data_IF_222935867957
#
_entry.id   IF_222935867957
#
_cell.length_a   1.000
_cell.length_b   1.000
_cell.length_c   1.000
_cell.angle_alpha   90.00
_cell.angle_beta   90.00
_cell.angle_gamma   90.00
#
_symmetry.space_group_name_H-M   'P 1'
#
loop_
_entity.id
_entity.type
_entity.pdbx_description
1 polymer ?
#
# COMPACT_ATOMS: atom_id res chain seq x y z
N UNK A 1 14.82 -14.70 -4.18
CA UNK A 1 15.20 -16.28 -4.39
C UNK A 1 14.40 -17.15 -3.39
N UNK A 2 13.47 -16.72 -2.76
CA UNK A 2 12.74 -17.82 -1.77
C UNK A 2 12.24 -19.15 -2.14
N UNK A 3 11.50 -19.35 -3.84
CA UNK A 3 11.64 -20.60 -4.09
C UNK A 3 13.02 -21.06 -4.23
N UNK A 4 13.82 -20.98 -4.67
CA UNK A 4 15.38 -21.24 -4.51
C UNK A 4 15.50 -22.03 -3.48
N UNK A 5 15.55 -20.92 -2.20
CA UNK A 5 16.42 -21.46 -1.02
C UNK A 5 15.52 -22.55 -0.93
N UNK A 6 14.08 -22.57 -0.77
CA UNK A 6 13.18 -23.54 -0.49
C UNK A 6 13.55 -24.93 -1.11
N UNK A 7 14.07 -24.86 -2.07
CA UNK A 7 14.41 -26.16 -2.90
C UNK A 7 13.16 -26.62 -3.86
N UNK A 8 12.32 -25.78 -3.89
CA UNK A 8 11.05 -25.71 -5.06
C UNK A 8 11.06 -25.58 -6.10
N UNK A 9 10.94 -26.69 -7.33
CA UNK A 9 11.15 -26.11 -8.46
C UNK A 9 9.43 -26.29 -9.03
N UNK A 10 9.47 -25.67 -10.53
CA UNK A 10 7.89 -25.48 -11.31
C UNK A 10 7.14 -26.88 -11.29
N UNK A 11 7.93 -28.29 -11.23
CA UNK A 11 7.28 -29.12 -10.94
C UNK A 11 5.99 -29.67 -9.73
N UNK A 12 6.64 -29.49 -8.88
CA UNK A 12 6.46 -29.36 -7.48
C UNK A 12 4.98 -28.12 -7.65
N UNK A 13 4.93 -27.68 -8.50
CA UNK A 13 3.18 -26.71 -8.49
C UNK A 13 2.85 -25.84 -7.21
N UNK A 14 3.71 -26.09 -6.23
CA UNK A 14 3.42 -24.65 -4.58
C UNK A 14 3.30 -23.47 -5.05
N UNK A 15 2.38 -23.04 -4.76
CA UNK A 15 1.77 -21.51 -4.93
C UNK A 15 2.89 -20.61 -3.98
N UNK A 16 2.96 -19.48 -4.42
CA UNK A 16 3.95 -18.46 -4.12
C UNK A 16 3.56 -18.02 -2.92
N UNK A 17 2.07 -18.17 -2.32
CA UNK A 17 1.70 -17.97 -0.77
C UNK A 17 2.15 -19.05 0.30
N UNK A 18 1.83 -20.20 -0.13
CA UNK A 18 2.37 -20.83 1.21
C UNK A 18 4.08 -20.56 1.34
N UNK A 19 5.05 -20.44 -0.26
CA UNK A 19 6.46 -20.43 0.06
C UNK A 19 6.53 -18.89 1.20
N UNK A 20 5.85 -18.17 0.75
CA UNK A 20 6.11 -16.77 1.57
C UNK A 20 5.66 -16.98 3.33
N UNK A 21 4.58 -18.34 3.34
CA UNK A 21 4.00 -18.30 4.18
C UNK A 21 5.38 -19.23 5.82
N UNK A 22 5.91 -19.93 4.73
CA UNK A 22 6.69 -20.60 5.16
C UNK A 22 8.18 -19.97 5.28
N UNK A 23 8.20 -18.81 4.87
CA UNK A 23 10.04 -18.16 5.29
C UNK A 23 8.63 -16.69 6.32
N UNK A 24 7.61 -16.64 6.96
CA UNK A 24 7.27 -15.56 7.25
C UNK A 24 7.23 -14.25 6.39
N UNK A 25 7.29 -14.14 5.13
CA UNK A 25 7.43 -13.43 4.57
C UNK A 25 5.96 -12.39 3.62
N UNK A 26 6.09 -11.29 4.28
CA UNK A 26 4.67 -10.39 4.37
C UNK A 26 4.31 -10.78 2.47
N UNK A 27 3.25 -10.36 2.19
CA UNK A 27 2.59 -10.06 0.52
C UNK A 27 3.32 -8.91 0.40
N UNK A 28 3.29 -8.35 -1.06
CA UNK A 28 3.73 -7.12 -1.44
C UNK A 28 2.41 -6.15 -1.24
N UNK A 29 0.92 -6.86 -1.27
CA UNK A 29 0.14 -6.03 -1.54
C UNK A 29 0.65 -5.29 0.44
N UNK A 30 0.51 -5.79 0.89
CA UNK A 30 0.81 -5.65 2.62
C UNK A 30 1.86 -4.72 3.48
N UNK A 31 2.92 -4.85 2.37
CA UNK A 31 4.08 -3.70 2.04
C UNK A 31 4.11 -2.32 1.68
N UNK A 32 2.87 -2.58 0.50
CA UNK A 32 2.64 -1.67 0.06
C UNK A 32 1.54 -0.95 0.77
N UNK A 33 0.71 -1.37 1.25
CA UNK A 33 -0.27 -0.74 2.45
C UNK A 33 0.88 -0.30 3.65
N UNK A 34 1.53 -0.89 4.08
CA UNK A 34 2.52 -0.31 5.19
C UNK A 34 3.21 0.74 5.13
N UNK A 35 3.87 0.67 3.47
CA UNK A 35 4.41 2.33 3.11
C UNK A 35 3.69 3.39 3.11
N UNK A 36 2.42 3.02 2.46
CA UNK A 36 1.72 4.05 2.23
C UNK A 36 1.16 4.71 3.76
N UNK A 37 1.15 3.80 4.79
CA UNK A 37 0.84 4.23 6.25
C UNK A 37 1.78 5.09 6.83
N UNK A 38 2.80 4.42 6.68
CA UNK A 38 4.07 5.06 6.89
C UNK A 38 4.25 6.52 6.62
N UNK A 39 3.94 7.23 5.15
CA UNK A 39 3.89 7.68 4.11
C UNK A 39 3.02 8.79 4.74
N UNK A 40 1.38 8.32 5.09
CA UNK A 40 0.81 9.24 6.12
C UNK A 40 0.78 9.94 6.99
N UNK A 41 1.49 8.72 8.19
CA UNK A 41 1.85 9.33 9.65
C UNK A 41 2.89 10.38 9.30
N UNK A 42 4.00 10.27 8.33
CA UNK A 42 4.85 11.02 8.02
C UNK A 42 4.40 12.79 7.58
N UNK A 43 3.25 12.99 6.74
CA UNK A 43 3.20 13.82 5.85
C UNK A 43 1.92 14.28 7.18
N UNK A 44 1.12 13.63 8.11
CA UNK A 44 0.64 14.44 9.12
C UNK A 44 1.03 14.78 10.57
N UNK A 45 2.49 14.89 10.45
CA UNK A 45 3.50 15.12 11.29
C UNK A 45 3.95 16.32 10.74
N UNK A 46 4.38 16.80 9.50
CA UNK A 46 4.57 17.80 8.92
C UNK A 46 4.00 19.01 9.31
N UNK A 47 4.81 20.08 9.21
CA UNK A 47 4.23 21.45 8.98
C UNK A 47 3.37 21.83 8.35
N UNK A 48 2.25 22.84 8.32
CA UNK A 48 1.41 23.13 6.88
C UNK A 48 2.34 23.89 5.91
N UNK A 49 3.65 24.26 5.89
CA UNK A 49 4.11 24.81 5.15
C UNK A 49 4.65 23.87 4.17
N UNK A 50 4.87 22.61 4.66
CA UNK A 50 5.33 21.98 3.86
C UNK A 50 4.80 20.76 2.60
N UNK A 51 5.46 20.79 1.85
CA UNK A 51 4.81 20.23 0.42
C UNK A 51 4.60 18.81 0.65
N UNK A 52 4.44 18.22 1.74
CA UNK A 52 4.17 16.87 2.01
C UNK A 52 2.49 17.20 2.94
N UNK A 53 2.28 17.90 3.91
CA UNK A 53 1.39 18.48 4.04
C UNK A 53 0.21 18.87 3.26
N UNK A 54 0.72 19.72 2.45
CA UNK A 54 0.00 20.53 1.30
C UNK A 54 -0.33 19.53 0.27
N UNK A 55 0.35 18.66 -0.32
CA UNK A 55 0.08 17.38 -0.92
C UNK A 55 -0.88 16.72 -0.61
N UNK A 56 -1.07 16.58 0.62
CA UNK A 56 -2.20 15.48 1.46
C UNK A 56 -3.12 16.49 1.29
N UNK A 57 -3.35 17.43 1.52
CA UNK A 57 -4.65 18.01 1.46
C UNK A 57 -5.26 19.19 0.31
N UNK A 58 -4.54 18.63 -0.68
CA UNK A 58 -4.67 18.84 -2.14
C UNK A 58 -6.10 18.67 -2.79
N UNK A 59 -7.25 19.00 -3.02
CA UNK A 59 -8.32 19.05 -3.59
C UNK A 59 -7.96 19.31 -5.11
N UNK A 60 -7.92 18.27 -6.01
CA UNK A 60 -8.00 19.01 -7.84
C UNK A 60 -8.89 18.84 -8.12
N UNK A 61 -9.76 20.10 -8.32
CA UNK A 61 -10.95 20.60 -8.98
C UNK A 61 -10.92 19.94 -10.60
N UNK A 62 -12.11 19.85 -11.29
CA UNK A 62 -12.03 19.59 -12.69
C UNK A 62 -12.56 17.95 -12.94
N UNK A 63 -12.40 17.56 -14.33
CA UNK A 63 -13.37 15.76 -14.68
C UNK A 63 -12.09 15.37 -14.76
N UNK A 64 -11.82 13.79 -14.26
CA UNK A 64 -10.73 13.38 -14.72
C UNK A 64 -11.23 13.10 -16.72
N UNK A 65 -10.15 12.56 -17.45
CA UNK A 65 -10.43 12.11 -18.44
C UNK A 65 -10.83 10.67 -18.40
N UNK A 66 -11.70 10.14 -19.03
CA UNK A 66 -11.75 8.92 -19.98
C UNK A 66 -10.47 8.04 -20.33
N UNK A 67 -10.32 6.75 -19.47
CA UNK A 67 -9.82 5.76 -19.56
C UNK A 67 -8.94 5.17 -18.35
N UNK A 68 -8.57 6.51 -17.75
CA UNK A 68 -7.75 6.05 -15.90
C UNK A 68 -8.65 5.51 -15.04
N UNK A 69 -8.18 4.57 -13.99
CA UNK A 69 -8.84 4.33 -12.80
C UNK A 69 -9.49 5.32 -12.15
N UNK A 70 -10.59 5.18 -11.88
CA UNK A 70 -11.30 6.57 -10.99
C UNK A 70 -10.61 6.78 -9.22
N UNK A 71 -9.59 5.64 -9.30
CA UNK A 71 -9.58 5.41 -7.32
C UNK A 71 -8.27 6.25 -7.46
N UNK A 72 -8.49 7.28 -6.34
CA UNK A 72 -7.04 8.32 -6.11
C UNK A 72 -6.25 7.45 -4.71
N UNK A 73 -5.24 8.19 -4.68
CA UNK A 73 -4.63 7.64 -3.67
C UNK A 73 -5.30 7.78 -2.44
N UNK A 74 -5.84 8.87 -1.85
CA UNK A 74 -7.25 9.10 -0.50
C UNK A 74 -7.95 8.01 -0.86
N UNK A 75 -8.45 7.60 -1.92
CA UNK A 75 -9.29 6.30 -1.28
C UNK A 75 -9.12 4.89 -1.63
N UNK A 76 -7.81 4.89 -1.59
CA UNK A 76 -6.98 4.16 -0.96
C UNK A 76 -6.37 3.68 0.25
N UNK A 77 -6.10 5.01 0.92
CA UNK A 77 -5.51 5.02 1.63
C UNK A 77 -6.75 4.80 3.08
N UNK A 78 -7.86 5.44 2.44
CA UNK A 78 -8.99 5.07 3.77
C UNK A 78 -9.59 3.73 3.76
N UNK A 79 -9.19 2.74 2.48
CA UNK A 79 -9.18 1.40 2.91
C UNK A 79 -8.17 0.82 3.36
N UNK A 80 -7.25 1.19 3.76
CA UNK A 80 -5.99 0.62 4.10
C UNK A 80 -6.52 0.96 5.66
N UNK A 81 -6.88 2.11 6.25
CA UNK A 81 -7.09 2.53 7.27
C UNK A 81 -8.16 1.36 8.05
N UNK A 82 -9.20 1.57 7.31
CA UNK A 82 -10.48 0.73 7.42
C UNK A 82 -10.18 -0.94 7.79
N UNK A 83 -8.80 -1.08 6.75
CA UNK A 83 -8.27 -2.67 6.42
C UNK A 83 -7.43 -2.61 7.97
N UNK A 84 -6.69 -1.23 8.99
CA UNK A 84 -5.88 -2.04 9.85
C UNK A 84 -6.73 -1.05 11.26
N UNK A 85 -8.09 -1.06 11.54
CA UNK A 85 -8.77 -0.49 12.07
C UNK A 85 -8.50 0.48 12.99
N UNK A 86 -7.93 1.47 11.98
CA UNK A 86 -7.38 2.79 12.24
C UNK A 86 -8.52 3.75 12.37
N UNK A 87 -9.27 4.06 12.59
CA UNK A 87 -10.13 5.60 12.19
C UNK A 87 -9.42 6.80 12.13
N UNK A 88 -9.39 7.65 10.89
CA UNK A 88 -9.04 8.87 10.34
C UNK A 88 -9.59 9.69 11.77
N UNK A 89 -9.25 10.55 11.87
CA UNK A 89 -9.49 11.77 12.95
C UNK A 89 -10.67 12.52 12.36
#
# INVERSE_FOLDING_TARGET
MLRWTAGVTRLDRVRNDTIRQRFGVATIADKLQEARLRWLCHASRANDDTICKNGLNLEVTGKRPRRRPKQRWLDTLHLDLKMTGVHPY
#
